data_IF_136918846251
#
_entry.id   IF_136918846251
#
_cell.length_a   1.000
_cell.length_b   1.000
_cell.length_c   1.000
_cell.angle_alpha   90.00
_cell.angle_beta   90.00
_cell.angle_gamma   90.00
#
_symmetry.space_group_name_H-M   'P 1'
#
loop_
_entity.id
_entity.type
_entity.pdbx_description
1 polymer ?
#
# COMPACT_ATOMS: atom_id res chain seq x y z
N UNK A 1 42.51 25.03 -2.48
CA UNK A 1 41.88 23.83 -2.52
C UNK A 1 40.45 23.80 -1.38
N UNK A 2 40.40 25.02 -1.05
CA UNK A 2 38.87 24.92 0.02
C UNK A 2 37.21 25.35 -1.56
N UNK A 3 38.26 25.86 -2.40
CA UNK A 3 37.04 26.08 -3.15
C UNK A 3 36.62 25.08 -4.37
N UNK A 4 37.24 24.40 -4.41
CA UNK A 4 37.33 22.67 -5.09
C UNK A 4 36.54 21.74 -4.07
N UNK A 5 36.33 21.75 -3.03
CA UNK A 5 35.91 21.24 -1.67
C UNK A 5 34.43 21.50 -1.75
N UNK A 6 34.07 22.84 -1.39
CA UNK A 6 32.95 23.80 -1.21
C UNK A 6 32.03 23.24 -2.56
N UNK A 7 33.00 23.32 -4.00
CA UNK A 7 32.01 22.89 -5.28
C UNK A 7 31.29 21.70 -5.06
N UNK A 8 32.45 20.60 -4.83
CA UNK A 8 31.86 19.01 -4.51
C UNK A 8 30.73 18.85 -3.63
N UNK A 9 30.63 19.74 -2.59
CA UNK A 9 30.30 19.42 -1.40
C UNK A 9 28.31 20.27 -1.68
N UNK A 10 28.42 21.08 -2.31
CA UNK A 10 27.31 21.76 -3.15
C UNK A 10 26.23 21.21 -3.91
N UNK A 11 27.64 20.33 -5.21
CA UNK A 11 27.00 19.36 -5.53
C UNK A 11 26.52 17.86 -5.15
N UNK A 12 27.24 17.27 -4.82
CA UNK A 12 26.27 16.41 -3.75
C UNK A 12 25.16 16.50 -2.75
N UNK A 13 25.06 18.03 -2.22
CA UNK A 13 23.75 18.09 -1.79
C UNK A 13 22.46 18.17 -2.42
N UNK A 14 22.84 19.61 -3.91
CA UNK A 14 21.90 19.24 -4.50
C UNK A 14 21.10 18.36 -5.46
N UNK A 15 22.36 17.02 -5.72
CA UNK A 15 21.92 15.14 -6.07
C UNK A 15 21.09 15.25 -5.23
N UNK A 16 21.24 14.82 -3.55
CA UNK A 16 20.40 14.22 -2.84
C UNK A 16 19.31 14.77 -2.74
N UNK A 17 18.99 16.57 -2.80
CA UNK A 17 17.46 16.64 -2.40
C UNK A 17 17.00 16.38 -4.14
N UNK A 18 17.33 16.28 -5.22
CA UNK A 18 16.22 15.74 -5.93
C UNK A 18 15.88 14.28 -6.12
N UNK A 19 16.58 13.12 -5.57
CA UNK A 19 15.95 11.99 -4.88
C UNK A 19 15.13 11.66 -4.13
N UNK A 20 15.01 13.13 -3.38
CA UNK A 20 13.71 12.72 -1.94
C UNK A 20 12.18 13.53 -2.87
N UNK A 21 12.27 13.58 -3.67
CA UNK A 21 10.96 14.52 -4.38
C UNK A 21 9.84 13.21 -4.89
N UNK A 22 10.45 12.03 -4.63
CA UNK A 22 9.27 10.98 -5.43
C UNK A 22 8.11 10.66 -4.28
N UNK A 23 8.03 10.91 -2.74
CA UNK A 23 7.27 10.43 -2.15
C UNK A 23 6.07 11.53 -2.24
N UNK A 24 5.01 11.50 -3.19
CA UNK A 24 3.57 11.93 -3.31
C UNK A 24 2.32 11.18 -3.08
N UNK A 25 1.84 11.28 -1.23
CA UNK A 25 0.89 10.41 -0.73
C UNK A 25 -0.07 11.17 -1.56
N UNK A 26 -0.84 11.54 -2.79
CA UNK A 26 -2.20 11.82 -2.54
C UNK A 26 -2.89 10.90 -2.27
N UNK A 27 -3.99 12.17 -1.24
CA UNK A 27 -4.75 11.80 -0.33
C UNK A 27 -5.96 10.74 -0.79
N UNK A 28 -6.41 9.27 -1.34
CA UNK A 28 -7.10 8.75 -1.62
C UNK A 28 -8.88 9.08 -1.11
N UNK A 29 -9.97 10.16 -1.61
CA UNK A 29 -10.90 10.76 -0.59
C UNK A 29 -11.82 9.18 -0.92
N UNK A 30 -12.87 8.34 0.09
CA UNK A 30 -13.38 7.58 -0.08
C UNK A 30 -14.37 7.30 -1.18
N UNK A 31 -15.26 7.81 -1.87
CA UNK A 31 -15.62 7.64 -3.25
C UNK A 31 -14.83 7.44 -4.69
N UNK A 32 -13.77 7.91 -4.21
CA UNK A 32 -12.56 7.52 -5.26
C UNK A 32 -12.46 6.52 -5.69
N UNK A 33 -12.18 4.96 -4.48
CA UNK A 33 -12.00 3.94 -4.37
C UNK A 33 -12.91 3.42 -5.22
N UNK A 34 -13.54 2.75 -5.51
CA UNK A 34 -15.18 2.63 -6.26
C UNK A 34 -14.11 3.08 -8.18
N UNK A 35 -13.47 3.76 -8.51
CA UNK A 35 -13.44 3.64 -9.81
C UNK A 35 -11.50 3.63 -9.80
N UNK A 36 -10.93 4.02 -8.53
CA UNK A 36 -9.51 3.70 -8.86
C UNK A 36 -9.29 1.96 -8.01
N UNK A 37 -10.25 1.56 -7.28
CA UNK A 37 -10.03 -0.18 -7.19
C UNK A 37 -10.63 -1.15 -8.61
N UNK A 38 -9.38 -1.45 -9.74
CA UNK A 38 -9.84 -2.23 -10.51
C UNK A 38 -10.01 -3.28 -10.16
N UNK A 39 -10.80 -4.45 -10.81
CA UNK A 39 -11.15 -5.71 -10.27
C UNK A 39 -9.50 -6.72 -9.97
N UNK A 40 -8.95 -6.33 -11.73
CA UNK A 40 -7.45 -6.97 -11.58
C UNK A 40 -6.85 -6.53 -10.59
N UNK A 41 -6.78 -5.72 -9.41
CA UNK A 41 -6.23 -5.39 -8.27
C UNK A 41 -6.65 -5.98 -7.25
N UNK A 42 -7.93 -6.66 -7.16
CA UNK A 42 -8.66 -7.47 -6.25
C UNK A 42 -7.49 -9.13 -5.88
N UNK A 43 -7.38 -8.89 -4.43
CA UNK A 43 -6.70 -10.15 -3.58
C UNK A 43 -6.89 -11.58 -4.19
N UNK A 44 -7.81 -11.50 -4.34
CA UNK A 44 -9.13 -13.09 -4.90
C UNK A 44 -9.64 -12.62 -6.02
N UNK A 45 -9.41 -13.38 -6.97
CA UNK A 45 -10.15 -13.11 -8.62
C UNK A 45 -11.52 -14.06 -8.01
N UNK A 46 -12.42 -14.33 -6.94
CA UNK A 46 -13.20 -15.49 -6.85
C UNK A 46 -13.58 -14.68 -5.66
N UNK A 47 -14.60 -13.55 -4.93
CA UNK A 47 -14.70 -13.32 -3.75
C UNK A 47 -16.00 -13.83 -2.69
N UNK A 48 -16.34 -14.68 -3.35
CA UNK A 48 -17.19 -16.10 -3.52
C UNK A 48 -17.22 -17.06 -2.84
N UNK A 49 -16.05 -17.58 -3.45
CA UNK A 49 -15.50 -18.51 -3.45
C UNK A 49 -13.97 -18.26 -1.94
N UNK A 50 -13.65 -17.57 -2.17
CA UNK A 50 -12.87 -16.36 -0.85
C UNK A 50 -13.95 -16.85 0.27
N UNK A 51 -15.15 -16.00 0.60
CA UNK A 51 -15.62 -16.09 1.45
C UNK A 51 -15.86 -17.54 2.12
N UNK A 52 -16.59 -18.23 1.43
CA UNK A 52 -17.01 -20.05 1.58
C UNK A 52 -15.58 -20.38 2.23
N UNK A 53 -14.55 -20.46 1.50
CA UNK A 53 -13.51 -20.73 2.28
C UNK A 53 -13.07 -20.07 3.79
N UNK A 54 -13.04 -18.91 3.64
CA UNK A 54 -12.70 -18.40 4.77
C UNK A 54 -14.34 -18.50 6.03
N UNK A 55 -15.33 -19.14 5.52
CA UNK A 55 -16.26 -19.81 6.64
C UNK A 55 -16.02 -21.49 6.94
N UNK A 56 -15.47 -22.19 5.86
CA UNK A 56 -15.16 -23.63 6.20
C UNK A 56 -14.04 -23.29 7.13
N UNK A 57 -12.86 -22.30 6.71
CA UNK A 57 -11.65 -22.24 7.83
C UNK A 57 -11.94 -22.16 9.47
N UNK A 58 -12.76 -20.88 9.58
CA UNK A 58 -13.27 -20.23 10.61
C UNK A 58 -13.96 -21.42 11.50
N UNK A 59 -15.06 -22.32 10.62
CA UNK A 59 -15.48 -23.68 11.40
C UNK A 59 -15.01 -24.39 11.67
N UNK A 60 -13.69 -24.89 11.19
CA UNK A 60 -13.37 -26.16 11.34
C UNK A 60 -12.15 -26.17 12.29
N UNK A 61 -11.48 -24.78 12.09
CA UNK A 61 -10.10 -23.84 13.01
C UNK A 61 -10.40 -23.69 14.38
N UNK A 62 -11.68 -23.44 14.73
CA UNK A 62 -11.80 -22.27 15.71
C UNK A 62 -11.20 -21.10 16.16
N UNK A 63 -10.85 -20.45 14.64
CA UNK A 63 -9.91 -19.46 14.48
C UNK A 63 -10.66 -18.14 14.90
N UNK A 64 -10.75 -17.31 16.41
CA UNK A 64 -11.67 -16.34 16.65
C UNK A 64 -10.58 -14.85 15.74
N UNK A 65 -11.31 -13.80 14.59
CA UNK A 65 -10.67 -13.21 14.08
C UNK A 65 -10.49 -13.30 13.01
N UNK A 66 -11.07 -13.07 11.88
CA UNK A 66 -11.49 -13.12 10.28
C UNK A 66 -10.32 -12.31 9.81
N UNK A 67 -10.55 -13.35 8.39
CA UNK A 67 -8.87 -12.27 7.13
C UNK A 67 -10.00 -10.85 7.06
N UNK A 68 -9.10 -10.00 7.40
CA UNK A 68 -9.86 -9.03 7.78
C UNK A 68 -10.72 -8.78 7.06
N UNK A 69 -12.20 -8.09 7.32
CA UNK A 69 -13.73 -7.64 6.09
C UNK A 69 -13.20 -6.96 5.10
N UNK A 70 -13.77 -7.55 3.93
CA UNK A 70 -13.61 -6.92 2.43
C UNK A 70 -13.36 -6.35 2.26
N UNK A 71 -11.88 -6.48 1.16
CA UNK A 71 -11.63 -5.74 0.19
C UNK A 71 -10.95 -4.00 0.52
N UNK A 72 -9.39 -4.30 0.80
CA UNK A 72 -8.51 -2.84 0.43
C UNK A 72 -8.50 -2.11 1.63
N UNK A 73 -8.66 -2.66 2.92
CA UNK A 73 -8.62 -1.82 3.96
C UNK A 73 -6.66 -2.52 4.82
N UNK A 74 -6.13 -1.71 5.46
CA UNK A 74 -5.19 -2.31 6.87
C UNK A 74 -6.00 -3.42 7.34
N UNK A 75 -6.09 -4.63 7.29
CA UNK A 75 -7.08 -5.43 8.21
C UNK A 75 -5.67 -5.54 9.84
N UNK A 76 -6.60 -4.21 10.31
CA UNK A 76 -6.51 -4.39 11.66
C UNK A 76 -7.93 -4.62 12.49
N UNK A 77 -8.29 -5.72 13.18
CA UNK A 77 -9.30 -5.58 13.97
C UNK A 77 -9.45 -4.81 15.25
#
# INVERSE_FOLDING_TARGET
>A
MKIKRSLKITFTLTLFALFTTGCSVKEVKPWQRGNLAKSEMAWDVNQQAAALNDHIYYSKEAASGGKGSGGGGCGCN
#
